data_IF_747390796883
#
_entry.id   IF_747390796883
#
_cell.length_a   1.000
_cell.length_b   1.000
_cell.length_c   1.000
_cell.angle_alpha   90.00
_cell.angle_beta   90.00
_cell.angle_gamma   90.00
#
_symmetry.space_group_name_H-M   'P 1'
#
loop_
_entity.id
_entity.type
_entity.pdbx_description
1 polymer ?
#
# COMPACT_ATOMS: atom_id res chain seq x y z
N UNK A 1 -12.15 12.74 12.36
CA UNK A 1 -12.32 14.25 13.72
C UNK A 1 -10.41 14.04 14.29
N UNK A 2 -10.04 13.37 14.77
CA UNK A 2 -8.57 12.90 15.15
C UNK A 2 -7.30 13.56 14.46
N UNK A 3 -7.57 12.96 12.95
CA UNK A 3 -6.67 13.63 11.84
C UNK A 3 -6.90 15.01 11.70
N UNK A 4 -8.01 15.61 11.66
CA UNK A 4 -8.28 16.86 11.68
C UNK A 4 -7.92 17.67 13.16
N UNK A 5 -8.17 17.71 14.28
CA UNK A 5 -7.12 18.02 15.26
C UNK A 5 -6.03 17.77 15.42
N UNK A 6 -4.86 16.86 14.80
CA UNK A 6 -3.47 16.86 14.94
C UNK A 6 -3.23 17.75 13.90
N UNK A 7 -4.10 17.76 12.66
CA UNK A 7 -3.34 19.01 11.51
C UNK A 7 -3.35 20.23 11.87
N UNK A 8 -5.00 20.44 12.53
CA UNK A 8 -4.65 21.61 13.49
C UNK A 8 -4.28 22.25 14.38
N UNK A 9 -3.46 21.43 15.10
CA UNK A 9 -2.38 21.28 16.37
C UNK A 9 -1.29 21.50 15.29
N UNK A 10 -0.97 21.32 14.24
CA UNK A 10 0.60 21.43 13.72
C UNK A 10 0.49 22.03 12.56
N UNK A 11 -0.89 23.31 12.22
CA UNK A 11 -0.72 23.97 11.46
C UNK A 11 -0.59 23.79 9.63
N UNK A 12 -1.31 22.53 9.73
CA UNK A 12 -1.47 21.90 8.36
C UNK A 12 -2.45 22.48 7.66
N UNK A 13 -2.38 22.87 6.58
CA UNK A 13 -3.58 23.77 5.40
C UNK A 13 -4.38 22.41 5.60
N UNK A 14 -5.85 23.19 6.03
CA UNK A 14 -7.48 22.32 6.14
C UNK A 14 -7.79 22.66 4.88
N UNK A 15 -8.55 21.96 4.24
CA UNK A 15 -9.86 21.90 3.36
C UNK A 15 -11.06 22.23 4.15
N UNK A 16 -11.92 23.50 4.05
CA UNK A 16 -12.96 23.34 5.07
C UNK A 16 -14.37 23.19 4.40
N UNK A 17 -14.37 22.68 2.66
CA UNK A 17 -15.26 21.73 2.09
C UNK A 17 -14.69 20.75 1.53
N UNK A 18 -15.39 19.51 2.12
CA UNK A 18 -14.85 18.67 1.24
C UNK A 18 -15.44 17.65 -0.31
N UNK A 19 -16.52 18.71 -0.89
CA UNK A 19 -16.15 19.40 -2.15
C UNK A 19 -15.01 18.99 -3.11
N UNK A 20 -13.84 19.96 -2.34
CA UNK A 20 -12.81 20.54 -2.88
C UNK A 20 -12.15 19.13 -3.90
N UNK A 21 -12.32 18.02 -3.00
CA UNK A 21 -11.90 16.62 -3.82
C UNK A 21 -12.77 16.08 -4.86
N UNK A 22 -14.05 16.72 -5.06
CA UNK A 22 -14.98 15.67 -5.53
C UNK A 22 -15.13 16.89 -7.42
N UNK A 23 -14.15 16.16 -7.93
CA UNK A 23 -13.85 16.21 -9.40
C UNK A 23 -15.40 15.49 -10.21
N UNK A 24 -16.22 16.18 -11.43
CA UNK A 24 -16.81 15.37 -12.11
C UNK A 24 -16.91 14.41 -12.21
N UNK A 25 -15.52 13.37 -12.23
CA UNK A 25 -15.24 12.05 -12.58
C UNK A 25 -15.39 11.20 -11.11
N UNK A 26 -14.69 11.55 -10.30
CA UNK A 26 -15.26 11.33 -8.95
C UNK A 26 -16.50 11.26 -8.75
N UNK A 27 -17.57 12.44 -8.71
CA UNK A 27 -18.53 12.30 -8.61
C UNK A 27 -19.35 11.22 -9.48
N UNK A 28 -19.31 11.10 -10.88
CA UNK A 28 -19.61 9.99 -11.82
C UNK A 28 -18.91 8.84 -11.11
N UNK A 29 -18.02 8.81 -10.59
CA UNK A 29 -17.11 7.72 -9.68
C UNK A 29 -18.04 7.23 -8.17
N UNK A 30 -18.54 8.05 -7.87
CA UNK A 30 -19.53 7.88 -6.27
C UNK A 30 -20.55 7.69 -6.43
N UNK A 31 -21.29 8.31 -7.68
CA UNK A 31 -22.45 7.76 -8.26
C UNK A 31 -23.23 6.32 -8.61
N UNK A 32 -21.55 5.51 -9.36
CA UNK A 32 -21.32 4.18 -9.94
C UNK A 32 -21.33 3.48 -8.69
N UNK A 33 -19.79 3.95 -7.46
CA UNK A 33 -20.04 2.76 -5.85
C UNK A 33 -21.48 3.14 -4.94
N UNK A 34 -22.80 4.38 -5.28
CA UNK A 34 -24.09 3.96 -5.04
C UNK A 34 -24.57 2.44 -5.22
N UNK A 35 -24.05 2.25 -6.56
CA UNK A 35 -24.99 1.05 -7.05
C UNK A 35 -24.23 -0.08 -6.78
N UNK A 36 -22.68 0.11 -6.71
CA UNK A 36 -22.03 -1.19 -6.71
C UNK A 36 -21.31 -1.12 -5.51
N UNK A 37 -21.75 -1.79 -4.53
CA UNK A 37 -21.18 -1.62 -3.04
C UNK A 37 -19.50 -2.24 -2.92
N UNK A 38 -18.68 -1.83 -4.28
CA UNK A 38 -17.37 -2.69 -4.23
C UNK A 38 -16.25 -1.28 -4.46
N UNK A 39 -15.37 -0.62 -3.71
CA UNK A 39 -14.18 -0.25 -4.17
C UNK A 39 -13.55 0.76 -2.90
N UNK A 40 -12.22 0.38 -2.40
CA UNK A 40 -11.73 0.83 -1.48
C UNK A 40 -10.64 1.51 -1.31
N UNK A 41 -9.93 2.67 -1.10
CA UNK A 41 -8.95 3.53 -1.32
C UNK A 41 -8.02 3.61 -0.21
N UNK A 42 -6.74 3.28 -0.89
CA UNK A 42 -5.97 2.78 0.20
C UNK A 42 -4.43 4.11 -0.75
N UNK A 43 -3.96 4.68 0.11
CA UNK A 43 -2.25 5.34 -0.70
C UNK A 43 -0.92 4.35 0.58
N UNK A 44 -0.51 3.94 -0.40
CA UNK A 44 0.95 3.90 0.58
C UNK A 44 1.92 4.11 0.20
N UNK A 45 3.06 4.41 0.98
CA UNK A 45 4.93 4.31 0.57
C UNK A 45 5.43 3.73 1.21
N UNK A 46 6.68 3.01 0.22
CA UNK A 46 7.73 2.29 1.27
C UNK A 46 8.62 3.08 0.16
N UNK A 47 10.07 3.26 1.72
CA UNK A 47 11.54 3.92 1.30
C UNK A 47 12.09 2.70 2.09
N UNK A 48 13.18 2.60 0.53
CA UNK A 48 14.79 2.63 1.45
C UNK A 48 15.34 4.09 1.36
N UNK A 49 16.23 4.29 2.33
CA UNK A 49 17.05 5.64 1.89
C UNK A 49 18.55 5.26 1.90
N UNK A 50 19.32 6.25 1.39
CA UNK A 50 20.84 6.04 1.22
C UNK A 50 21.75 5.27 2.12
N UNK A 51 20.97 6.04 3.20
CA UNK A 51 21.69 5.12 4.71
C UNK A 51 21.58 3.83 5.15
N UNK A 52 20.19 2.96 3.96
CA UNK A 52 20.01 1.57 4.66
C UNK A 52 18.67 1.34 5.59
N UNK A 53 18.18 2.90 5.91
CA UNK A 53 16.85 2.25 6.48
C UNK A 53 15.55 2.56 6.25
N UNK A 54 14.56 1.38 6.29
CA UNK A 54 13.52 1.04 5.62
C UNK A 54 12.10 1.75 6.57
N UNK A 55 11.61 2.61 5.31
CA UNK A 55 10.52 3.07 6.17
C UNK A 55 9.25 2.52 5.57
N UNK A 56 7.75 2.63 6.04
CA UNK A 56 6.82 2.69 5.87
C UNK A 56 5.41 3.31 6.10
N UNK A 57 4.61 3.92 5.45
CA UNK A 57 3.29 4.34 5.42
C UNK A 57 2.30 4.36 4.90
N UNK A 58 1.44 3.78 5.29
CA UNK A 58 0.01 4.25 4.81
C UNK A 58 -1.24 5.15 5.34
N UNK A 59 -1.99 5.45 4.37
CA UNK A 59 -3.62 5.94 4.74
C UNK A 59 -4.47 5.80 3.90
N UNK A 60 -5.30 5.43 4.72
CA UNK A 60 -6.74 5.17 4.37
C UNK A 60 -8.32 5.70 4.65
N UNK A 61 -9.11 5.83 4.16
CA UNK A 61 -10.55 5.82 4.41
C UNK A 61 -10.57 4.65 5.26
N UNK A 62 -10.68 3.36 5.11
CA UNK A 62 -11.49 2.23 4.92
C UNK A 62 -12.07 2.16 3.82
N UNK A 63 -12.90 0.50 4.48
CA UNK A 63 -14.12 0.44 3.28
C UNK A 63 -15.13 1.17 3.28
N UNK A 64 -15.69 1.50 2.03
CA UNK A 64 -16.60 2.07 2.16
C UNK A 64 -18.49 1.14 2.23
N UNK A 65 -18.91 2.01 2.80
CA UNK A 65 -19.80 1.73 4.17
C UNK A 65 -19.77 1.00 5.21
N UNK A 66 -18.72 1.10 5.43
CA UNK A 66 -17.87 0.60 6.89
C UNK A 66 -19.05 0.98 7.70
N UNK A 67 -19.10 -0.20 8.61
CA UNK A 67 -20.16 0.35 9.84
C UNK A 67 -18.88 0.18 11.32
N UNK A 68 -20.05 0.71 12.25
CA UNK A 68 -19.21 1.43 13.58
C UNK A 68 -18.77 -0.02 13.97
N UNK A 69 -17.39 0.52 14.63
CA UNK A 69 -16.38 -0.17 14.85
C UNK A 69 -15.91 -1.42 14.22
N UNK A 70 -16.07 -1.14 12.81
CA UNK A 70 -15.16 -2.03 11.69
C UNK A 70 -13.54 -1.22 12.25
N UNK A 71 -12.52 -2.23 11.86
CA UNK A 71 -11.18 -1.63 11.58
C UNK A 71 -10.49 -2.28 10.45
N UNK A 72 -9.35 -1.53 9.72
CA UNK A 72 -8.92 -1.99 8.72
C UNK A 72 -7.49 -2.64 8.96
N UNK A 73 -6.81 -3.10 7.97
CA UNK A 73 -5.09 -3.36 8.37
C UNK A 73 -4.62 -2.16 8.36
N UNK A 74 -4.72 -0.99 7.76
CA UNK A 74 -3.70 -0.04 7.68
C UNK A 74 -3.33 0.65 9.19
N UNK A 75 -3.98 0.53 10.43
CA UNK A 75 -3.69 1.06 11.80
C UNK A 75 -3.22 -0.28 12.66
N UNK A 76 -2.99 -1.60 11.65
CA UNK A 76 -2.84 -2.12 12.54
C UNK A 76 -1.12 -2.65 12.41
N UNK A 77 -0.17 -2.48 13.57
CA UNK A 77 1.39 -3.15 12.72
C UNK A 77 1.62 -4.24 12.65
N UNK A 78 1.94 -4.49 11.61
CA UNK A 78 2.50 -6.05 10.90
C UNK A 78 1.35 -6.44 9.83
N UNK A 79 -0.24 -5.82 10.03
CA UNK A 79 -1.07 -6.13 8.33
C UNK A 79 -1.29 -5.40 7.91
N UNK A 80 -1.26 -4.19 7.70
CA UNK A 80 -1.27 -4.00 6.72
C UNK A 80 -0.21 -2.54 6.19
N UNK A 81 0.95 -2.38 7.32
CA UNK A 81 2.32 -1.51 7.33
C UNK A 81 3.03 -2.08 8.61
N UNK A 82 4.21 -2.00 7.41
CA UNK A 82 5.29 -2.35 9.05
C UNK A 82 6.66 -2.31 7.95
N UNK A 83 7.71 -2.19 8.54
CA UNK A 83 9.04 -2.02 8.31
C UNK A 83 10.48 -2.20 9.33
N UNK A 84 11.27 -3.03 8.63
CA UNK A 84 12.18 -3.24 9.10
C UNK A 84 13.55 -3.69 8.83
N UNK A 85 14.50 -3.07 9.07
CA UNK A 85 15.78 -2.49 8.39
C UNK A 85 16.25 -4.35 8.02
N UNK A 86 16.54 -5.19 8.88
CA UNK A 86 16.84 -6.72 8.47
C UNK A 86 15.71 -7.18 7.39
N UNK A 87 14.40 -7.02 7.31
CA UNK A 87 13.53 -7.56 6.56
C UNK A 87 13.18 -6.64 5.29
N UNK A 88 12.49 -6.27 5.74
CA UNK A 88 11.71 -5.25 4.24
C UNK A 88 10.62 -4.08 4.66
N UNK A 89 10.13 -3.38 3.97
CA UNK A 89 9.33 -1.98 4.58
C UNK A 89 7.94 -2.49 3.34
N UNK A 90 6.62 -2.76 3.86
CA UNK A 90 6.14 -3.05 3.26
C UNK A 90 4.19 -2.27 3.30
N UNK A 91 3.58 -1.79 2.56
CA UNK A 91 2.44 -1.00 2.79
C UNK A 91 1.24 -2.20 2.12
N UNK A 92 0.09 -2.32 2.57
CA UNK A 92 -0.73 -3.20 1.66
C UNK A 92 -2.38 -2.51 1.13
N UNK A 93 -3.13 -2.76 0.92
CA UNK A 93 -3.97 -2.60 0.14
C UNK A 93 -5.18 -3.69 -0.27
N UNK A 94 -6.91 -3.70 0.37
CA UNK A 94 -7.66 -4.26 -0.14
C UNK A 94 -8.37 -4.76 0.69
N UNK A 95 -8.88 -5.89 1.19
CA UNK A 95 -10.29 -6.10 2.60
C UNK A 95 -8.85 -6.25 4.04
N UNK A 96 -9.10 -5.38 4.35
CA UNK A 96 -8.17 -5.48 5.80
C UNK A 96 -8.48 -6.49 6.87
N UNK A 97 -9.55 -7.22 6.79
CA UNK A 97 -9.80 -8.42 7.66
C UNK A 97 -9.02 -9.60 7.44
N UNK A 98 -8.84 -9.89 5.80
CA UNK A 98 -7.76 -10.68 5.68
C UNK A 98 -6.05 -10.23 5.69
N UNK A 99 -6.17 -9.33 6.00
CA UNK A 99 -4.61 -8.92 5.79
C UNK A 99 -4.02 -9.01 7.59
N UNK A 100 -5.40 -8.68 8.64
CA UNK A 100 -5.32 -8.53 9.70
C UNK A 100 -4.96 -10.08 10.29
N UNK A 101 -5.88 -11.44 9.75
CA UNK A 101 -5.52 -11.97 9.87
C UNK A 101 -4.18 -13.23 9.33
N UNK A 102 -3.51 -12.72 8.05
CA UNK A 102 -2.33 -13.37 8.18
C UNK A 102 -1.44 -12.37 8.28
N UNK A 103 -1.41 -11.51 9.02
CA UNK A 103 -0.50 -10.19 9.78
C UNK A 103 0.60 -10.23 8.76
N UNK A 104 -0.14 -9.69 7.17
CA UNK A 104 0.49 -9.65 5.96
C UNK A 104 1.82 -8.97 5.74
N UNK A 105 1.49 -8.07 6.24
CA UNK A 105 3.04 -7.16 6.27
C UNK A 105 4.04 -7.79 7.33
N UNK A 106 4.07 -8.18 7.93
CA UNK A 106 4.51 -8.88 9.31
C UNK A 106 5.59 -10.14 8.75
N UNK A 107 4.00 -11.05 8.36
CA UNK A 107 4.61 -12.31 7.40
C UNK A 107 5.77 -12.01 6.28
N UNK A 108 5.80 -11.30 5.37
CA UNK A 108 6.14 -11.06 4.30
C UNK A 108 7.84 -10.56 4.69
N UNK A 109 7.45 -9.58 5.52
CA UNK A 109 8.79 -9.25 6.36
C UNK A 109 9.66 -10.39 7.14
N UNK A 110 9.17 -11.23 7.55
CA UNK A 110 9.51 -12.67 8.42
C UNK A 110 9.65 -13.10 7.47
N UNK A 111 9.63 -13.56 6.15
CA UNK A 111 10.03 -14.49 5.03
C UNK A 111 11.83 -14.00 4.36
N UNK A 112 11.00 -12.89 4.23
CA UNK A 112 12.70 -12.53 3.86
C UNK A 112 13.53 -12.01 4.79
N UNK A 113 13.20 -11.87 6.55
CA UNK A 113 14.40 -12.07 6.99
C UNK A 113 15.03 -13.38 7.86
N UNK A 114 14.25 -14.37 7.74
CA UNK A 114 14.33 -15.38 8.84
C UNK A 114 14.47 -16.51 7.81
N UNK A 115 14.04 -16.32 6.71
CA UNK A 115 13.98 -17.65 5.37
C UNK A 115 14.78 -17.05 4.69
N UNK A 116 15.19 -16.12 4.40
CA UNK A 116 16.23 -15.42 3.53
C UNK A 116 15.69 -15.74 2.14
N UNK A 117 13.72 -15.95 1.89
CA UNK A 117 13.33 -15.95 0.63
C UNK A 117 13.12 -14.42 -0.03
N UNK A 118 13.31 -14.87 -1.52
CA UNK A 118 13.47 -13.32 -2.25
C UNK A 118 12.14 -12.47 -2.03
N UNK A 119 11.92 -11.43 -2.06
CA UNK A 119 10.60 -10.33 -1.42
C UNK A 119 10.07 -10.57 -2.51
N UNK A 120 10.02 -11.16 -4.07
CA UNK A 120 9.10 -10.91 -4.85
C UNK A 120 7.97 -12.20 -4.56
N UNK A 121 8.89 -13.34 -4.91
CA UNK A 121 8.29 -14.78 -4.31
C UNK A 121 7.54 -14.95 -3.52
N UNK A 122 8.65 -14.08 -2.36
CA UNK A 122 7.53 -14.33 -0.92
C UNK A 122 6.07 -13.52 -0.95
N UNK A 123 6.18 -12.47 -1.14
CA UNK A 123 4.84 -11.30 -2.17
C UNK A 123 4.03 -12.07 -3.00
N UNK A 124 4.66 -12.54 -3.96
CA UNK A 124 3.25 -13.81 -4.90
C UNK A 124 2.84 -14.44 -4.29
N UNK A 125 3.50 -15.36 -3.86
CA UNK A 125 3.09 -16.42 -2.71
C UNK A 125 2.07 -15.92 -1.44
N UNK A 126 2.14 -15.06 -0.93
CA UNK A 126 1.04 -14.63 -0.30
C UNK A 126 -0.21 -13.80 -0.67
N UNK A 127 -0.21 -12.70 -1.79
CA UNK A 127 -0.87 -12.65 -2.21
C UNK A 127 -1.98 -13.14 -3.45
N UNK A 128 -0.92 -14.59 -3.73
CA UNK A 128 -1.37 -15.30 -5.17
C UNK A 128 -2.35 -16.59 -4.33
N UNK A 129 -1.66 -17.14 -3.20
CA UNK A 129 -1.93 -18.73 -2.88
C UNK A 129 -2.73 -18.50 -1.71
N UNK A 130 -1.79 -17.63 -0.76
CA UNK A 130 -2.49 -17.18 0.67
C UNK A 130 -4.12 -17.01 0.78
N UNK A 131 -4.05 -15.62 0.54
CA UNK A 131 -4.99 -14.52 0.27
C UNK A 131 -6.32 -15.21 -0.59
N UNK A 132 -5.71 -15.89 -1.58
CA UNK A 132 -6.70 -16.52 -2.47
C UNK A 132 -7.45 -17.32 -1.90
N UNK A 133 -6.87 -18.15 -1.48
CA UNK A 133 -7.33 -19.19 -0.74
C UNK A 133 -8.16 -18.84 0.45
N UNK A 134 -8.77 -17.94 0.59
CA UNK A 134 -9.12 -17.16 1.48
C UNK A 134 -10.44 -16.15 1.08
N UNK A 135 -9.97 -16.45 -0.31
CA UNK A 135 -10.56 -15.17 -1.31
C UNK A 135 -10.62 -13.66 -0.63
N UNK A 136 -9.46 -13.93 -0.25
CA UNK A 136 -8.97 -12.66 0.23
C UNK A 136 -8.54 -11.52 -1.39
N UNK A 137 -8.76 -10.13 -1.53
CA UNK A 137 -8.66 -9.36 -2.08
C UNK A 137 -8.00 -8.19 -2.52
N UNK A 138 -6.19 -7.52 -2.87
CA UNK A 138 -5.97 -6.61 -3.36
C UNK A 138 -4.46 -6.72 -3.51
N UNK A 139 -3.54 -6.27 -2.53
CA UNK A 139 -2.19 -5.70 -3.09
C UNK A 139 -1.55 -5.47 -2.00
N UNK A 140 -0.22 -5.43 -2.67
CA UNK A 140 0.95 -4.52 -1.52
C UNK A 140 2.17 -3.72 -2.42
N UNK A 141 3.06 -3.05 -1.86
CA UNK A 141 3.69 -2.75 -1.44
C UNK A 141 5.06 -3.17 -1.02
N UNK A 142 6.17 -3.69 -1.58
CA UNK A 142 6.99 -3.74 -1.19
C UNK A 142 8.62 -3.49 -1.16
N UNK A 143 9.73 -3.34 -0.79
CA UNK A 143 11.27 -2.64 -0.79
C UNK A 143 12.05 -3.27 0.26
N UNK A 144 13.02 -4.50 -0.34
CA UNK A 144 13.77 -5.02 0.95
C UNK A 144 15.28 -4.40 1.09
N UNK A 145 15.88 -4.76 1.91
CA UNK A 145 17.28 -3.83 2.06
C UNK A 145 18.21 -4.07 1.23
N UNK A 146 18.31 -4.98 -0.12
CA UNK A 146 18.90 -4.65 -1.13
C UNK A 146 17.95 -3.76 -2.42
N UNK A 147 17.18 -3.02 -2.08
CA UNK A 147 16.05 -1.95 -3.25
C UNK A 147 15.28 -3.26 -4.20
N UNK A 148 15.04 -4.24 -3.76
CA UNK A 148 14.30 -4.71 -4.57
C UNK A 148 13.25 -5.06 -4.10
N UNK A 149 12.00 -4.75 -5.28
CA UNK A 149 10.85 -4.13 -5.02
C UNK A 149 9.55 -5.13 -5.50
N UNK A 150 8.83 -5.29 -4.63
CA UNK A 150 7.68 -5.94 -5.14
C UNK A 150 6.29 -5.44 -4.68
N UNK A 151 5.44 -5.72 -5.59
CA UNK A 151 4.16 -4.78 -6.50
C UNK A 151 2.88 -5.63 -6.84
N UNK A 152 2.75 -7.11 -6.12
CA UNK A 152 1.77 -7.86 -6.89
C UNK A 152 0.69 -7.52 -5.84
N UNK A 153 -0.61 -7.70 -7.30
CA UNK A 153 -2.33 -7.60 -6.54
C UNK A 153 -3.14 -8.88 -7.51
N UNK A 154 -4.26 -9.04 -6.86
CA UNK A 154 -4.68 -10.25 -7.26
C UNK A 154 -6.40 -8.76 -7.46
N UNK A 155 -6.50 -7.92 -7.17
CA UNK A 155 -7.32 -7.28 -7.71
C UNK A 155 -7.41 -6.76 -9.08
N UNK A 156 -9.06 -6.32 -9.49
CA UNK A 156 -9.00 -5.84 -10.80
C UNK A 156 -7.45 -4.65 -11.26
N UNK A 157 -6.59 -4.22 -10.75
CA UNK A 157 -6.07 -3.20 -10.63
C UNK A 157 -5.14 -2.55 -9.57
N UNK A 158 -4.41 -1.94 -9.48
CA UNK A 158 -3.42 -1.38 -8.26
C UNK A 158 -2.60 0.07 -8.93
N UNK A 159 -3.05 0.92 -8.66
CA UNK A 159 -2.09 2.24 -8.72
C UNK A 159 -0.92 1.77 -8.16
N UNK A 160 0.18 1.80 -8.48
CA UNK A 160 1.39 1.54 -8.18
C UNK A 160 2.68 2.34 -9.36
N UNK A 161 3.50 2.62 -8.16
CA UNK A 161 5.22 3.00 -9.00
C UNK A 161 6.22 3.06 -8.32
N UNK A 162 7.73 3.24 -8.84
CA UNK A 162 8.61 3.52 -7.74
C UNK A 162 9.22 4.49 -8.32
N UNK A 163 10.40 5.04 -7.36
CA UNK A 163 11.22 5.77 -7.72
C UNK A 163 12.76 5.06 -7.91
N UNK A 164 13.78 5.24 -8.32
CA UNK A 164 14.97 4.44 -7.70
C UNK A 164 15.92 4.87 -8.48
N UNK A 165 17.16 5.10 -7.52
CA UNK A 165 18.52 5.01 -7.96
C UNK A 165 19.34 4.33 -7.29
N UNK A 166 20.04 3.12 -8.33
CA UNK A 166 21.14 2.65 -8.29
C UNK A 166 22.37 3.71 -7.32
N UNK A 167 23.11 3.08 -6.02
CA UNK A 167 23.96 3.18 -5.48
C UNK A 167 25.17 4.01 -6.92
N UNK A 168 25.71 5.22 -6.80
CA UNK A 168 27.18 5.39 -7.77
C UNK A 168 26.26 5.78 -8.61
N UNK A 169 25.27 5.54 -9.82
CA UNK A 169 24.86 5.94 -11.06
C UNK A 169 23.83 7.18 -10.94
N UNK A 170 24.00 8.15 -11.77
CA UNK A 170 23.40 9.26 -11.98
C UNK A 170 21.69 8.96 -12.34
N UNK A 171 21.69 8.07 -12.85
CA UNK A 171 20.16 7.31 -13.98
C UNK A 171 19.37 7.39 -12.88
N UNK A 172 18.35 8.13 -13.03
CA UNK A 172 16.97 7.53 -12.02
C UNK A 172 15.94 7.17 -13.24
N UNK A 173 15.56 5.88 -12.83
CA UNK A 173 14.43 5.20 -13.09
C UNK A 173 13.21 5.13 -12.30
N UNK A 174 12.11 5.68 -13.04
CA UNK A 174 11.00 5.75 -12.60
C UNK A 174 9.90 4.67 -13.41
N UNK A 175 8.44 4.32 -12.39
CA UNK A 175 7.77 3.42 -13.33
C UNK A 175 6.42 4.00 -12.58
N UNK A 176 5.44 3.58 -13.64
CA UNK A 176 4.15 3.54 -13.00
C UNK A 176 3.08 2.58 -13.88
N UNK A 177 2.31 2.13 -13.38
CA UNK A 177 1.28 1.22 -14.23
C UNK A 177 0.06 1.38 -12.68
N UNK A 178 -1.18 0.56 -13.73
CA UNK A 178 -2.36 0.30 -13.21
C UNK A 178 -2.93 -1.10 -13.20
N UNK A 179 -2.63 -1.72 -14.08
CA UNK A 179 -2.56 -2.94 -14.66
C UNK A 179 -1.60 -3.86 -14.30
N UNK A 180 -1.57 -5.02 -15.06
CA UNK A 180 -0.07 -6.09 -15.01
C UNK A 180 0.95 -5.08 -15.56
N UNK A 181 1.10 -4.35 -16.47
CA UNK A 181 1.92 -3.58 -17.32
C UNK A 181 2.68 -2.36 -16.31
N UNK A 182 3.77 -2.34 -16.40
CA UNK A 182 3.92 -0.68 -15.58
C UNK A 182 4.65 -0.27 -17.04
N UNK A 183 4.58 1.46 -17.32
CA UNK A 183 5.77 2.28 -17.92
C UNK A 183 6.79 2.55 -17.83
N UNK A 184 7.81 2.22 -17.73
CA UNK A 184 9.65 2.43 -17.24
C UNK A 184 9.88 4.01 -17.87
N UNK A 185 10.42 4.58 -17.60
CA UNK A 185 11.07 5.67 -17.56
C UNK A 185 12.41 5.90 -16.67
N UNK A 186 13.46 6.35 -17.80
CA UNK A 186 15.26 6.80 -17.10
C UNK A 186 15.53 7.65 -17.80
N UNK A 187 15.88 8.51 -16.99
CA UNK A 187 16.45 10.07 -16.90
C UNK A 187 17.60 9.91 -16.59
#
# INVERSE_FOLDING_TARGET
>A
EGADQFAKAHGLEMVEDNQYFATPKTMKWIEQLKKESKKNGTVGCVVLDKHGNLTAGTSTGGRFKKQWGRVGDAPIIGAGTYADNEGCAVSCTGHGEYYIRHVVAYNLSTRVKMLNQPIAEAADEIIFDELNADAGNGGLIAVDKKGNIAMPFNSGGMHRGYLYKEKGKETVTKAVGIGKTMKIIQE
#
